data_IF_680225406472
#
_entry.id   IF_680225406472
#
_cell.length_a   1.000
_cell.length_b   1.000
_cell.length_c   1.000
_cell.angle_alpha   90.00
_cell.angle_beta   90.00
_cell.angle_gamma   90.00
#
_symmetry.space_group_name_H-M   'P 1'
#
loop_
_entity.id
_entity.type
_entity.pdbx_description
1 polymer ?
#
# COMPACT_ATOMS: atom_id res chain seq x y z
N UNK A 1 -20.73 -12.92 -14.71
CA UNK A 1 -19.23 -12.13 -14.62
C UNK A 1 -19.70 -10.94 -15.57
N UNK A 2 -18.78 -9.89 -15.31
CA UNK A 2 -19.22 -8.51 -15.86
C UNK A 2 -18.65 -8.47 -16.78
N UNK A 3 -17.21 -8.82 -17.19
CA UNK A 3 -16.27 -8.63 -18.25
C UNK A 3 -16.24 -9.82 -18.35
N UNK A 4 -15.68 -10.08 -20.38
CA UNK A 4 -14.91 -10.89 -20.70
C UNK A 4 -13.69 -10.37 -21.13
N UNK A 5 -12.42 -11.04 -20.86
CA UNK A 5 -11.17 -10.95 -21.05
C UNK A 5 -10.50 -12.29 -21.21
N UNK A 6 -9.02 -11.24 -21.11
CA UNK A 6 -8.31 -12.82 -20.57
C UNK A 6 -6.81 -12.01 -19.31
N UNK A 7 -6.41 -13.02 -18.59
CA UNK A 7 -4.87 -12.53 -17.83
C UNK A 7 -4.24 -13.57 -18.29
N UNK A 8 -3.06 -12.67 -18.41
CA UNK A 8 -1.62 -13.57 -18.33
C UNK A 8 -0.34 -12.86 -17.59
N UNK A 9 0.62 -13.17 -17.60
CA UNK A 9 2.27 -13.10 -17.34
C UNK A 9 3.00 -12.36 -18.61
N UNK A 10 3.23 -10.92 -18.35
CA UNK A 10 4.12 -10.60 -19.46
C UNK A 10 5.78 -10.47 -19.12
N UNK A 11 6.01 -10.23 -17.68
CA UNK A 11 7.19 -10.31 -17.17
C UNK A 11 7.26 -11.17 -15.91
N UNK A 12 7.73 -12.33 -16.52
CA UNK A 12 7.63 -14.00 -15.74
C UNK A 12 9.07 -13.31 -14.36
N UNK A 13 10.16 -13.08 -14.88
CA UNK A 13 11.56 -13.15 -14.59
C UNK A 13 11.74 -12.02 -13.01
N UNK A 14 11.15 -10.83 -13.51
CA UNK A 14 10.83 -9.95 -12.43
C UNK A 14 9.83 -9.82 -11.23
N UNK A 15 9.06 -11.01 -11.79
CA UNK A 15 7.53 -11.46 -10.60
C UNK A 15 8.68 -11.83 -9.56
N UNK A 16 8.83 -11.72 -8.33
CA UNK A 16 8.49 -12.51 -7.05
C UNK A 16 7.45 -13.05 -6.31
N UNK A 17 7.59 -14.10 -6.55
CA UNK A 17 5.64 -14.84 -6.02
C UNK A 17 5.83 -14.91 -4.31
N UNK A 18 7.15 -15.49 -4.22
CA UNK A 18 7.59 -15.74 -2.81
C UNK A 18 7.27 -14.46 -1.58
N UNK A 19 7.62 -13.40 -1.89
CA UNK A 19 8.07 -11.85 -1.28
C UNK A 19 6.65 -11.26 -1.37
N UNK A 20 6.00 -10.84 -2.23
CA UNK A 20 5.21 -9.36 -2.70
C UNK A 20 3.74 -9.79 -2.65
N UNK A 21 3.35 -11.04 -2.97
CA UNK A 21 2.12 -11.27 -2.99
C UNK A 21 0.46 -10.56 -2.97
N UNK A 22 1.22 -9.23 -3.79
CA UNK A 22 -0.08 -8.13 -3.47
C UNK A 22 -0.97 -8.44 -4.48
N UNK A 23 -0.81 -9.29 -5.75
CA UNK A 23 -1.63 -9.87 -6.56
C UNK A 23 -2.77 -10.57 -5.83
N UNK A 24 -2.29 -11.59 -4.91
CA UNK A 24 -2.77 -12.54 -4.42
C UNK A 24 -4.23 -11.76 -3.43
N UNK A 25 -3.16 -10.84 -2.54
CA UNK A 25 -4.23 -10.60 -1.33
C UNK A 25 -5.52 -9.21 -2.18
N UNK A 26 -5.18 -8.76 -2.80
CA UNK A 26 -6.55 -7.76 -3.79
C UNK A 26 -6.75 -8.26 -4.40
N UNK A 27 -7.09 -9.62 -4.76
CA UNK A 27 -8.19 -10.36 -5.11
C UNK A 27 -9.19 -10.34 -4.85
N UNK A 28 -10.27 -10.29 -5.11
CA UNK A 28 -11.30 -10.06 -4.53
C UNK A 28 -12.09 -11.55 -4.41
N UNK A 29 -11.95 -11.96 -5.76
CA UNK A 29 -12.46 -13.72 -6.08
C UNK A 29 -11.17 -14.39 -5.44
N UNK A 30 -10.63 -14.34 -4.78
CA UNK A 30 -9.23 -15.00 -4.77
C UNK A 30 -8.64 -16.31 -5.80
N UNK A 31 -8.40 -15.49 -7.02
CA UNK A 31 -8.45 -16.78 -8.34
C UNK A 31 -6.55 -16.86 -8.88
N UNK A 32 -5.67 -15.95 -7.83
CA UNK A 32 -4.67 -15.96 -8.39
C UNK A 32 -3.52 -16.55 -7.18
N UNK A 33 -2.64 -17.76 -8.08
CA UNK A 33 -2.30 -18.64 -7.12
C UNK A 33 -0.58 -18.75 -7.78
N UNK A 34 0.10 -19.01 -6.26
CA UNK A 34 1.79 -19.31 -6.57
C UNK A 34 1.69 -20.94 -7.68
N UNK A 35 2.49 -21.27 -8.66
CA UNK A 35 2.41 -22.12 -9.06
C UNK A 35 3.50 -22.92 -8.28
N UNK A 36 3.31 -24.69 -7.83
CA UNK A 36 4.03 -25.14 -7.27
C UNK A 36 5.13 -25.35 -8.41
N UNK A 37 6.52 -26.21 -8.09
CA UNK A 37 7.45 -26.67 -9.18
C UNK A 37 6.34 -28.04 -9.15
N UNK A 38 7.17 -28.82 -10.70
CA UNK A 38 7.54 -28.45 -11.81
C UNK A 38 6.86 -27.51 -12.66
N UNK A 39 5.98 -26.75 -12.42
CA UNK A 39 5.34 -25.81 -13.18
C UNK A 39 6.25 -24.91 -13.63
N UNK A 40 6.16 -24.58 -15.21
CA UNK A 40 6.62 -23.86 -15.99
C UNK A 40 6.41 -22.18 -15.83
N UNK A 41 5.04 -21.92 -14.87
CA UNK A 41 4.66 -20.79 -15.30
C UNK A 41 5.10 -20.25 -13.18
N UNK A 42 5.89 -19.40 -12.87
CA UNK A 42 5.22 -19.02 -11.26
C UNK A 42 4.10 -18.62 -11.00
N UNK A 43 3.24 -18.44 -11.96
CA UNK A 43 1.57 -18.31 -11.24
C UNK A 43 0.53 -18.75 -11.83
N UNK A 44 -0.20 -19.12 -11.24
CA UNK A 44 -1.63 -19.62 -12.07
C UNK A 44 -2.76 -18.68 -11.92
N UNK A 45 -3.24 -18.55 -12.57
CA UNK A 45 -4.80 -17.78 -13.12
C UNK A 45 -5.68 -18.63 -13.12
N UNK A 46 -7.07 -18.86 -12.43
CA UNK A 46 -8.54 -19.60 -12.62
C UNK A 46 -9.33 -18.80 -13.08
N UNK A 47 -8.86 -18.71 -14.46
CA UNK A 47 -9.72 -18.28 -15.60
C UNK A 47 -11.21 -17.92 -15.18
N UNK A 48 -11.46 -18.95 -14.59
CA UNK A 48 -13.22 -19.48 -14.96
C UNK A 48 -13.63 -18.44 -13.94
N UNK A 49 -13.58 -18.16 -12.78
CA UNK A 49 -13.89 -17.65 -11.77
C UNK A 49 -13.07 -15.98 -11.92
N UNK A 50 -12.33 -15.55 -12.76
CA UNK A 50 -11.72 -14.36 -12.77
C UNK A 50 -13.02 -13.49 -13.59
N UNK A 51 -13.34 -12.04 -12.90
CA UNK A 51 -14.19 -11.13 -13.53
C UNK A 51 -13.28 -9.85 -13.63
N UNK A 52 -11.79 -10.23 -14.47
CA UNK A 52 -10.92 -9.47 -15.03
C UNK A 52 -11.32 -7.61 -14.90
N UNK A 53 -11.18 -7.76 -13.68
CA UNK A 53 -11.29 -6.25 -12.24
C UNK A 53 -10.11 -5.86 -12.90
N UNK A 54 -8.51 -6.21 -13.41
CA UNK A 54 -7.56 -5.24 -13.45
C UNK A 54 -6.75 -4.54 -12.30
N UNK A 55 -7.40 -5.01 -10.74
CA UNK A 55 -6.72 -5.22 -9.35
C UNK A 55 -5.25 -5.90 -9.18
N UNK A 56 -5.01 -7.04 -9.57
CA UNK A 56 -4.00 -7.52 -9.38
C UNK A 56 -3.02 -6.89 -11.04
N UNK A 57 -3.47 -6.03 -12.12
CA UNK A 57 -2.11 -5.40 -12.49
C UNK A 57 -1.93 -4.21 -11.94
N UNK A 58 -3.13 -3.72 -11.72
CA UNK A 58 -2.56 -2.36 -10.63
C UNK A 58 -1.57 -2.41 -9.59
N UNK A 59 -1.98 -3.27 -8.63
CA UNK A 59 -0.98 -3.76 -7.86
C UNK A 59 0.16 -4.09 -7.62
N UNK A 60 0.78 -4.81 -8.82
CA UNK A 60 1.96 -5.27 -9.29
C UNK A 60 3.15 -4.11 -9.26
N UNK A 61 4.24 -4.14 -8.53
CA UNK A 61 5.07 -2.56 -8.32
C UNK A 61 5.66 -2.97 -9.52
N UNK A 62 6.09 -3.85 -10.82
CA UNK A 62 6.75 -4.26 -11.93
C UNK A 62 5.93 -4.49 -12.73
N UNK A 63 4.67 -4.45 -12.60
CA UNK A 63 3.78 -4.47 -14.02
C UNK A 63 3.64 -6.11 -15.15
N UNK A 64 3.95 -6.98 -13.97
CA UNK A 64 4.00 -8.12 -14.52
C UNK A 64 3.21 -8.74 -14.93
N UNK A 65 1.53 -8.44 -14.58
CA UNK A 65 0.50 -9.13 -14.75
C UNK A 65 -0.35 -8.31 -15.70
N UNK A 66 -0.88 -8.73 -16.55
CA UNK A 66 -2.14 -7.80 -18.15
C UNK A 66 -3.25 -8.27 -18.15
N UNK A 67 -3.65 -7.52 -17.74
CA UNK A 67 -5.25 -8.14 -17.53
C UNK A 67 -6.30 -7.04 -19.11
N UNK A 68 -6.49 -7.99 -19.96
CA UNK A 68 -7.57 -7.57 -21.12
C UNK A 68 -8.90 -7.91 -20.98
N UNK A 69 -9.40 -6.86 -21.41
CA UNK A 69 -10.95 -6.72 -21.42
C UNK A 69 -11.24 -6.84 -22.96
N UNK A 70 -11.94 -7.87 -23.54
CA UNK A 70 -12.48 -7.53 -24.61
C UNK A 70 -14.03 -7.12 -24.87
N UNK A 71 -14.99 -7.58 -23.91
CA UNK A 71 -16.58 -7.43 -24.07
C UNK A 71 -16.96 -7.19 -22.25
N UNK A 72 -17.90 -6.42 -22.47
CA UNK A 72 -19.00 -6.38 -20.88
C UNK A 72 -19.81 -6.85 -21.02
N UNK A 73 -21.16 -7.65 -20.09
CA UNK A 73 -21.59 -8.46 -20.01
C UNK A 73 -22.96 -7.38 -19.25
N UNK A 74 -24.10 -6.79 -20.35
CA UNK A 74 -25.14 -5.73 -19.58
C UNK A 74 -26.18 -6.77 -19.55
N UNK A 75 -26.24 -8.06 -18.85
CA UNK A 75 -27.54 -8.38 -18.92
C UNK A 75 -28.77 -7.38 -17.43
N UNK A 76 -29.86 -7.55 -17.76
CA UNK A 76 -30.88 -6.95 -17.04
C UNK A 76 -31.19 -5.62 -17.09
N UNK A 77 -29.96 -5.34 -17.66
CA UNK A 77 -30.26 -3.14 -18.08
C UNK A 77 -31.08 -2.80 -19.10
N UNK A 78 -32.73 -2.36 -18.53
CA UNK A 78 -33.46 -2.02 -19.73
C UNK A 78 -33.28 -0.16 -19.35
N UNK A 79 -31.96 0.33 -19.92
CA UNK A 79 -31.83 1.78 -19.61
C UNK A 79 -31.73 2.57 -21.24
N UNK A 80 -32.67 3.57 -21.37
CA UNK A 80 -32.33 3.92 -22.69
C UNK A 80 -31.05 4.19 -22.85
N UNK A 81 -29.86 4.53 -22.20
CA UNK A 81 -28.69 4.70 -22.22
C UNK A 81 -27.81 3.64 -22.32
N UNK A 82 -28.51 1.77 -22.61
CA UNK A 82 -27.77 1.07 -22.71
C UNK A 82 -26.31 1.04 -23.86
N UNK A 83 -27.02 1.59 -24.97
CA UNK A 83 -26.74 1.63 -26.29
C UNK A 83 -25.36 2.77 -26.14
N UNK A 84 -25.66 3.86 -25.31
CA UNK A 84 -24.43 4.74 -25.17
C UNK A 84 -23.30 4.55 -24.41
N UNK A 85 -23.84 4.01 -23.14
CA UNK A 85 -22.97 3.27 -22.16
C UNK A 85 -21.59 1.92 -23.08
N UNK A 86 -22.56 0.98 -23.73
CA UNK A 86 -22.06 0.19 -24.78
C UNK A 86 -20.95 0.83 -25.90
N UNK A 87 -21.43 1.97 -26.50
CA UNK A 87 -20.26 2.63 -26.90
C UNK A 87 -19.15 3.49 -26.76
N UNK A 88 -19.74 3.77 -25.85
CA UNK A 88 -18.67 4.57 -24.71
C UNK A 88 -17.65 3.36 -24.06
N UNK A 89 -17.91 2.44 -23.72
CA UNK A 89 -17.15 1.41 -23.27
C UNK A 89 -16.52 0.66 -24.93
N UNK A 90 -16.62 0.65 -25.78
CA UNK A 90 -16.09 0.08 -27.07
C UNK A 90 -14.72 0.83 -27.39
N UNK A 91 -15.29 2.85 -27.02
CA UNK A 91 -14.30 3.29 -27.46
C UNK A 91 -13.28 3.34 -26.44
N UNK A 92 -13.72 3.57 -25.23
CA UNK A 92 -12.23 3.18 -24.15
C UNK A 92 -11.45 2.19 -24.22
N UNK A 93 -12.32 0.83 -24.83
CA UNK A 93 -11.17 0.08 -25.33
C UNK A 93 -10.37 -0.01 -26.88
N UNK A 94 -10.88 0.83 -27.56
CA UNK A 94 -10.32 1.01 -28.30
C UNK A 94 -9.05 2.59 -28.70
N UNK A 95 -8.85 2.50 -27.17
CA UNK A 95 -7.95 3.50 -26.35
C UNK A 95 -8.48 5.02 -26.72
N UNK A 96 -9.65 5.08 -26.79
CA UNK A 96 -10.26 6.35 -27.17
C UNK A 96 -10.12 7.91 -25.91
N UNK A 97 -10.12 8.95 -25.73
CA UNK A 97 -10.05 9.01 -24.12
C UNK A 97 -10.81 10.43 -24.78
N UNK A 98 -11.94 10.87 -24.26
CA UNK A 98 -12.77 11.92 -24.24
C UNK A 98 -11.97 12.97 -24.43
N UNK A 99 -12.32 14.28 -25.09
CA UNK A 99 -11.21 15.60 -24.85
C UNK A 99 -11.76 15.64 -23.72
N UNK A 100 -10.57 16.61 -22.78
CA UNK A 100 -10.85 17.24 -21.59
C UNK A 100 -12.11 18.43 -22.22
N UNK A 101 -13.18 18.35 -21.74
CA UNK A 101 -14.05 19.87 -21.86
C UNK A 101 -13.63 20.90 -21.64
N UNK A 102 -13.73 21.66 -22.73
CA UNK A 102 -13.48 22.91 -21.83
C UNK A 102 -14.11 23.81 -20.90
N UNK A 103 -13.47 23.07 -20.23
CA UNK A 103 -14.09 23.93 -18.58
C UNK A 103 -13.46 25.54 -18.85
N UNK A 104 -14.63 26.34 -18.66
CA UNK A 104 -14.51 27.67 -19.04
C UNK A 104 -13.80 27.63 -17.22
N UNK A 105 -12.55 27.76 -17.00
CA UNK A 105 -12.09 27.87 -15.31
C UNK A 105 -12.91 29.07 -15.18
N UNK A 106 -13.94 28.76 -13.98
CA UNK A 106 -14.44 30.12 -13.48
C UNK A 106 -13.83 30.88 -12.81
N UNK A 107 -13.07 31.83 -13.30
CA UNK A 107 -11.59 32.57 -12.29
C UNK A 107 -12.33 32.95 -11.14
N UNK A 108 -12.37 31.83 -10.16
CA UNK A 108 -12.92 32.46 -8.47
C UNK A 108 -11.72 33.16 -8.25
N UNK A 109 -11.62 34.14 -8.50
CA UNK A 109 -10.97 35.33 -7.14
C UNK A 109 -11.11 35.12 -6.04
N UNK A 110 -10.51 33.98 -5.62
CA UNK A 110 -10.50 33.97 -3.53
C UNK A 110 -9.95 35.11 -3.26
N UNK A 111 -10.39 35.84 -2.64
CA UNK A 111 -9.58 36.92 -1.89
C UNK A 111 -8.40 36.34 -1.08
N UNK A 112 -7.00 36.75 -0.87
CA UNK A 112 -6.13 35.94 -0.34
C UNK A 112 -6.94 36.27 0.98
N UNK A 113 -7.04 35.62 1.84
CA UNK A 113 -7.36 35.81 3.43
C UNK A 113 -6.07 35.17 4.14
N UNK A 114 -5.33 36.58 4.42
CA UNK A 114 -3.83 36.39 5.33
C UNK A 114 -4.47 35.64 6.38
N UNK A 115 -4.54 33.95 6.50
CA UNK A 115 -4.24 33.38 7.65
C UNK A 115 -3.69 33.47 8.76
N UNK A 116 -3.77 33.98 9.41
CA UNK A 116 -2.42 34.30 10.46
C UNK A 116 -2.81 33.30 11.15
N UNK A 117 -1.46 31.85 11.39
CA UNK A 117 -1.85 30.85 12.35
C UNK A 117 -2.34 30.95 13.54
N UNK A 118 -2.84 30.41 14.63
CA UNK A 118 -3.13 30.79 15.48
C UNK A 118 -1.94 30.65 16.65
N UNK A 119 -1.49 31.39 17.74
CA UNK A 119 -0.30 31.33 18.68
C UNK A 119 0.01 29.94 18.61
N UNK A 120 1.05 29.97 19.01
CA UNK A 120 1.14 28.06 19.41
C UNK A 120 0.93 28.43 21.15
N UNK A 121 0.02 26.79 21.60
CA UNK A 121 -0.47 27.27 22.68
C UNK A 121 0.50 26.95 23.73
N UNK A 122 0.36 27.70 24.53
CA UNK A 122 1.36 27.72 25.61
C UNK A 122 2.45 26.40 25.74
N UNK A 123 3.60 26.11 25.77
CA UNK A 123 4.17 24.89 26.23
C UNK A 123 3.48 24.50 28.07
N UNK A 124 3.51 23.21 28.26
CA UNK A 124 3.03 22.78 29.40
C UNK A 124 4.85 23.25 30.33
N UNK A 125 4.29 23.62 31.62
CA UNK A 125 5.54 23.52 32.82
C UNK A 125 6.20 22.71 32.65
N UNK A 126 7.30 22.34 32.86
CA UNK A 126 7.65 20.79 32.95
C UNK A 126 7.88 20.63 34.51
N UNK A 127 7.08 19.22 34.13
CA UNK A 127 6.64 18.98 35.69
C UNK A 127 7.76 18.52 36.62
N UNK A 128 7.87 18.58 38.20
CA UNK A 128 8.56 18.25 39.00
C UNK A 128 9.13 17.04 39.14
N UNK A 129 10.64 16.84 38.64
CA UNK A 129 11.38 15.64 38.45
C UNK A 129 11.88 15.53 36.86
N UNK A 130 11.38 16.39 36.23
CA UNK A 130 11.57 16.19 34.57
C UNK A 130 13.12 16.06 34.29
N UNK A 131 13.60 16.68 35.36
CA UNK A 131 15.05 16.83 35.20
C UNK A 131 16.19 15.25 35.59
N UNK A 132 15.51 14.38 36.58
CA UNK A 132 15.77 12.90 36.49
C UNK A 132 15.52 12.46 36.23
N UNK A 133 14.21 12.64 35.35
CA UNK A 133 13.94 11.43 34.45
C UNK A 133 14.56 11.91 32.85
N UNK A 134 14.98 12.97 32.82
CA UNK A 134 15.73 12.94 31.25
C UNK A 134 17.05 11.97 31.61
N UNK A 135 17.87 12.65 32.62
CA UNK A 135 19.12 11.91 33.20
C UNK A 135 19.07 10.59 32.53
N UNK A 136 18.33 9.57 34.06
CA UNK A 136 18.02 8.68 33.56
C UNK A 136 17.43 7.84 32.04
N UNK A 137 17.18 8.60 31.17
CA UNK A 137 16.93 8.37 29.93
C UNK A 137 17.61 8.10 29.33
N UNK A 138 18.59 9.84 29.24
CA UNK A 138 20.37 9.56 28.84
C UNK A 138 21.24 8.70 28.83
N UNK A 139 21.09 7.96 30.42
CA UNK A 139 21.83 7.02 30.49
C UNK A 139 21.57 6.03 30.45
N UNK A 140 20.50 5.91 29.81
CA UNK A 140 19.89 4.33 29.47
C UNK A 140 20.10 3.81 27.97
N UNK A 141 19.71 5.43 27.24
CA UNK A 141 19.57 5.40 25.65
C UNK A 141 21.29 5.11 25.60
N UNK A 142 22.06 5.94 26.07
CA UNK A 142 23.56 5.60 26.03
C UNK A 142 24.14 3.95 25.63
N UNK A 143 23.25 3.55 26.88
CA UNK A 143 23.76 1.74 26.95
C UNK A 143 23.11 1.37 26.12
N UNK A 144 22.10 1.49 24.86
CA UNK A 144 21.17 0.60 24.71
C UNK A 144 21.62 0.97 23.07
N UNK A 145 23.00 2.48 22.75
CA UNK A 145 23.66 2.77 21.83
C UNK A 145 24.52 1.56 21.22
N UNK A 146 24.99 0.52 22.86
CA UNK A 146 26.52 -0.31 22.18
C UNK A 146 25.44 -1.86 22.13
N UNK A 147 26.06 -2.58 21.18
CA UNK A 147 25.73 -3.59 20.73
C UNK A 147 25.36 -4.73 21.42
N UNK A 148 26.31 -4.72 22.98
CA UNK A 148 25.99 -5.60 24.26
C UNK A 148 24.75 -5.21 24.90
N UNK A 149 24.52 -3.93 24.84
CA UNK A 149 23.54 -3.01 25.73
C UNK A 149 22.19 -3.66 24.86
N UNK A 150 21.69 -3.60 23.40
CA UNK A 150 21.04 -4.27 22.81
C UNK A 150 20.66 -5.47 23.15
N UNK A 151 21.75 -6.28 22.88
CA UNK A 151 21.57 -7.96 22.81
C UNK A 151 21.17 -8.12 24.69
N UNK A 152 21.36 -7.56 25.38
CA UNK A 152 21.01 -7.46 27.14
C UNK A 152 19.60 -7.13 26.97
N UNK A 153 18.71 -6.40 26.50
CA UNK A 153 17.72 -5.86 26.36
C UNK A 153 16.91 -6.65 25.59
N UNK A 154 16.96 -7.16 24.57
CA UNK A 154 16.13 -8.28 23.79
C UNK A 154 16.37 -9.64 24.36
N UNK A 155 17.34 -10.31 25.32
CA UNK A 155 17.50 -11.64 25.46
C UNK A 155 16.72 -11.15 26.99
N UNK A 156 15.79 -10.09 27.31
CA UNK A 156 15.21 -9.69 28.81
C UNK A 156 15.88 -9.86 29.75
N UNK A 157 17.51 -9.83 29.92
CA UNK A 157 18.67 -9.60 30.87
C UNK A 157 18.66 -8.58 31.62
N UNK A 158 16.98 -8.08 32.31
CA UNK A 158 17.02 -6.87 32.99
C UNK A 158 18.07 -6.60 34.37
N UNK A 159 18.34 -7.58 34.86
CA UNK A 159 19.30 -7.49 35.88
C UNK A 159 20.75 -6.79 35.89
N UNK A 160 21.42 -7.85 34.94
CA UNK A 160 22.10 -7.26 33.92
C UNK A 160 22.78 -5.54 33.53
N UNK A 161 21.72 -5.66 32.85
CA UNK A 161 21.25 -4.53 32.38
C UNK A 161 21.06 -3.30 33.19
N UNK A 162 20.47 -3.12 34.46
CA UNK A 162 19.78 -2.52 35.28
C UNK A 162 21.61 -2.18 36.27
N UNK A 163 22.65 -3.31 36.85
CA UNK A 163 23.59 -3.33 37.13
C UNK A 163 24.48 -2.40 36.19
N UNK A 164 24.50 -2.45 34.97
CA UNK A 164 25.48 -1.89 34.21
C UNK A 164 24.86 -0.14 34.30
N UNK A 165 23.84 -0.18 34.10
CA UNK A 165 23.25 1.11 34.63
C UNK A 165 23.64 1.74 36.02
N UNK A 166 23.31 0.97 37.01
CA UNK A 166 23.92 1.77 37.97
C UNK A 166 25.44 1.76 38.30
N UNK A 167 26.14 1.06 37.48
CA UNK A 167 27.97 1.05 37.46
C UNK A 167 28.40 0.07 38.12
N UNK A 168 27.67 -0.98 38.85
CA UNK A 168 28.40 -1.85 39.66
C UNK A 168 28.54 -2.97 38.56
N UNK A 169 30.00 -3.44 39.18
CA UNK A 169 30.90 -4.78 38.67
C UNK A 169 29.69 -5.83 38.85
N UNK A 170 29.05 -6.46 37.76
CA UNK A 170 29.11 -7.63 38.06
C UNK A 170 29.97 -8.85 38.02
N UNK A 171 29.82 -9.28 38.93
CA UNK A 171 30.66 -10.09 39.68
C UNK A 171 30.35 -11.68 39.03
#
# INVERSE_FOLDING_TARGET
KPFKGDIYMVQPNECDPSGCKNCINICPVNVVYVAKPPSKDKMLFVKDYCIYCGACEKACPVDAIRVIRQDMRLEGLNSPWLNMSYEHFKKVLAGYRPPKPSVYHRVVKVEEVEVTPPPPPPMPPTPKGFRKAVEAIEKLMSLLSSVPGRIMFERCELDKLTSKLRGEKSG
#
